data_IF_243049683582
#
_entry.id   IF_243049683582
#
_cell.length_a   1.000
_cell.length_b   1.000
_cell.length_c   1.000
_cell.angle_alpha   90.00
_cell.angle_beta   90.00
_cell.angle_gamma   90.00
#
_symmetry.space_group_name_H-M   'P 1'
#
loop_
_entity.id
_entity.type
_entity.pdbx_description
1 polymer ?
#
# COMPACT_ATOMS: atom_id res chain seq x y z
N UNK A 1 -15.01 20.53 -25.73
CA UNK A 1 -13.98 19.83 -26.57
C UNK A 1 -12.96 18.69 -25.48
N UNK A 2 -13.61 18.09 -25.15
CA UNK A 2 -13.34 16.44 -24.52
C UNK A 2 -12.16 16.05 -24.84
N UNK A 3 -10.80 16.09 -24.40
CA UNK A 3 -9.50 15.65 -24.69
C UNK A 3 -9.32 14.19 -24.61
N UNK A 4 -9.56 13.49 -26.08
CA UNK A 4 -10.21 12.07 -26.29
C UNK A 4 -8.64 11.58 -26.36
N UNK A 5 -7.40 12.23 -25.83
CA UNK A 5 -6.15 11.39 -25.86
C UNK A 5 -5.42 11.53 -24.71
N UNK A 6 -6.55 11.50 -23.47
CA UNK A 6 -5.74 11.22 -22.27
C UNK A 6 -5.76 9.44 -21.66
N UNK A 7 -6.85 8.85 -22.52
CA UNK A 7 -7.45 7.54 -22.01
C UNK A 7 -6.57 6.37 -22.20
N UNK A 8 -5.63 6.49 -23.03
CA UNK A 8 -3.85 5.70 -23.80
C UNK A 8 -3.27 5.93 -22.47
N UNK A 9 -2.65 5.14 -21.69
CA UNK A 9 -2.42 3.67 -21.39
C UNK A 9 -2.75 3.10 -19.89
N UNK A 10 -3.73 3.13 -18.93
CA UNK A 10 -3.41 2.66 -17.88
C UNK A 10 -3.57 1.10 -17.46
N UNK A 11 -2.63 0.55 -18.22
CA UNK A 11 -2.40 -0.62 -18.04
C UNK A 11 -2.09 -1.64 -17.09
N UNK A 12 -1.44 -1.05 -16.21
CA UNK A 12 -0.49 -1.14 -14.97
C UNK A 12 -1.52 -1.45 -13.75
N UNK A 13 -2.74 -0.41 -14.15
CA UNK A 13 -3.68 -0.09 -12.84
C UNK A 13 -4.38 -1.53 -13.08
N UNK A 14 -4.86 -2.37 -12.05
CA UNK A 14 -5.84 -3.14 -11.89
C UNK A 14 -6.97 -2.45 -12.81
N UNK A 15 -8.17 -3.20 -13.18
CA UNK A 15 -9.41 -3.28 -13.94
C UNK A 15 -10.30 -2.32 -12.66
N UNK A 16 -10.56 -2.74 -11.41
CA UNK A 16 -11.10 -2.22 -10.22
C UNK A 16 -10.76 -0.85 -9.86
N UNK A 17 -9.26 -0.33 -10.36
CA UNK A 17 -8.72 0.68 -9.94
C UNK A 17 -8.42 1.95 -11.27
N UNK A 18 -8.82 1.40 -12.14
CA UNK A 18 -8.40 2.30 -13.21
C UNK A 18 -9.48 3.83 -13.52
N UNK A 19 -10.55 3.94 -12.77
CA UNK A 19 -11.60 4.80 -12.70
C UNK A 19 -10.82 5.72 -11.36
N UNK A 20 -10.23 5.59 -10.62
CA UNK A 20 -9.71 6.47 -9.74
C UNK A 20 -7.77 6.99 -9.62
N UNK A 21 -7.07 6.29 -10.60
CA UNK A 21 -5.74 6.61 -10.43
C UNK A 21 -5.02 6.33 -12.05
N UNK A 22 -4.55 7.29 -12.11
CA UNK A 22 -3.28 7.06 -13.82
C UNK A 22 -2.17 6.30 -13.46
N UNK A 23 -1.65 5.39 -14.15
CA UNK A 23 0.00 4.37 -13.81
C UNK A 23 0.45 5.15 -13.02
N UNK A 24 1.29 6.77 -13.30
CA UNK A 24 1.60 7.47 -12.36
C UNK A 24 1.60 7.13 -10.90
N UNK A 25 0.09 7.74 -10.76
CA UNK A 25 -0.01 8.11 -9.16
C UNK A 25 -0.45 6.36 -8.34
N UNK A 26 -0.51 5.07 -9.48
CA UNK A 26 -0.54 3.73 -9.31
C UNK A 26 1.01 3.09 -8.67
N UNK A 27 1.70 3.62 -9.82
CA UNK A 27 3.16 3.26 -9.03
C UNK A 27 3.13 3.73 -7.51
N UNK A 28 3.29 4.73 -7.41
CA UNK A 28 3.58 5.31 -5.67
C UNK A 28 2.47 4.99 -4.88
N UNK A 29 1.23 4.61 -5.04
CA UNK A 29 0.17 3.59 -4.42
C UNK A 29 0.74 2.13 -4.28
N UNK A 30 1.29 1.97 -5.13
CA UNK A 30 1.62 0.34 -4.55
C UNK A 30 3.30 0.50 -4.34
N UNK A 31 3.85 1.73 -4.12
CA UNK A 31 4.98 1.45 -3.49
C UNK A 31 4.70 1.30 -2.24
N UNK A 32 3.65 2.57 -1.78
CA UNK A 32 3.73 3.02 -0.23
C UNK A 32 2.80 2.05 -0.15
N UNK A 33 1.52 0.92 -0.06
CA UNK A 33 0.88 -0.07 0.19
C UNK A 33 2.05 -0.79 0.70
N UNK A 34 3.12 -1.10 -0.17
CA UNK A 34 3.94 -2.38 -0.01
C UNK A 34 4.63 -2.45 1.03
N UNK A 35 5.34 -0.93 1.07
CA UNK A 35 6.04 -1.00 2.10
C UNK A 35 5.35 -0.45 3.64
N UNK A 36 4.10 -0.02 3.41
CA UNK A 36 3.14 -0.35 4.72
C UNK A 36 3.12 -1.36 5.17
N UNK A 37 2.95 -2.05 4.30
CA UNK A 37 2.54 -4.00 4.99
C UNK A 37 3.44 -4.61 5.31
N UNK A 38 4.87 -4.27 4.65
CA UNK A 38 6.39 -4.61 4.84
C UNK A 38 6.46 -4.08 6.62
N UNK A 39 6.44 -3.11 6.67
CA UNK A 39 6.52 -2.36 8.00
C UNK A 39 5.69 -2.70 9.01
N UNK A 40 4.27 -2.87 8.65
CA UNK A 40 3.53 -3.41 9.69
C UNK A 40 3.68 -4.59 10.22
N UNK A 41 4.33 -5.65 9.13
CA UNK A 41 4.10 -7.18 9.54
C UNK A 41 5.73 -7.36 10.73
N UNK A 42 6.55 -6.61 10.13
CA UNK A 42 7.75 -6.03 11.41
C UNK A 42 7.71 -6.00 12.58
N UNK A 43 7.07 -4.74 12.15
CA UNK A 43 6.73 -4.23 13.92
C UNK A 43 5.43 -5.13 14.29
N UNK A 44 4.71 -5.77 14.05
CA UNK A 44 3.78 -7.10 14.77
C UNK A 44 4.71 -7.65 15.25
N UNK A 45 5.55 -8.31 14.69
CA UNK A 45 6.49 -9.64 15.03
C UNK A 45 7.45 -9.06 16.31
N UNK A 46 8.15 -7.88 16.12
CA UNK A 46 8.53 -7.29 16.91
C UNK A 46 8.04 -6.82 18.36
N UNK A 47 6.53 -6.56 18.41
CA UNK A 47 6.04 -6.45 19.48
C UNK A 47 5.64 -7.29 19.97
N UNK A 48 5.24 -8.76 19.31
CA UNK A 48 4.81 -10.08 19.73
C UNK A 48 6.16 -10.16 20.85
N UNK A 49 7.17 -10.47 20.18
CA UNK A 49 8.70 -11.17 20.94
C UNK A 49 8.90 -9.90 21.91
N UNK A 50 8.60 -8.68 22.24
CA UNK A 50 8.49 -7.25 22.93
C UNK A 50 7.64 -7.97 24.53
N UNK A 51 6.30 -8.33 23.60
CA UNK A 51 5.14 -9.09 24.94
C UNK A 51 5.84 -10.10 25.24
N UNK A 52 6.60 -11.21 24.75
CA UNK A 52 6.85 -12.76 25.26
C UNK A 52 8.30 -12.10 26.37
N UNK A 53 9.22 -11.15 25.92
CA UNK A 53 10.37 -11.16 26.66
C UNK A 53 9.41 -10.45 28.09
N UNK A 54 9.14 -9.03 27.79
CA UNK A 54 8.53 -8.43 28.91
C UNK A 54 7.36 -7.64 28.78
N UNK A 55 6.29 -8.06 29.15
CA UNK A 55 5.21 -7.74 28.50
C UNK A 55 5.00 -6.13 29.41
N UNK A 56 4.24 -5.22 28.60
CA UNK A 56 4.20 -4.08 28.89
C UNK A 56 2.74 -3.83 29.43
N UNK A 57 1.72 -4.89 28.72
CA UNK A 57 0.02 -4.89 29.44
C UNK A 57 0.36 -6.31 30.31
N UNK A 58 0.24 -4.91 31.80
CA UNK A 58 0.69 -6.09 32.81
C UNK A 58 -1.16 -6.49 33.50
N UNK A 59 -1.08 -7.95 33.67
CA UNK A 59 -1.97 -8.38 34.85
C UNK A 59 -0.96 -9.29 35.88
#
# INVERSE_FOLDING_TARGET
MARENDVYNNDQVPAKWKSLFSNDEWYVHDIVVKSTYGFGAIAIVAHILCMMWKPWLGN
#
